data_IF_393458290939
#
_entry.id   IF_393458290939
#
_cell.length_a   1.000
_cell.length_b   1.000
_cell.length_c   1.000
_cell.angle_alpha   90.00
_cell.angle_beta   90.00
_cell.angle_gamma   90.00
#
_symmetry.space_group_name_H-M   'P 1'
#
loop_
_entity.id
_entity.type
_entity.pdbx_description
1 polymer ?
#
# COMPACT_ATOMS: atom_id res chain seq x y z
N UNK A 1 -22.45 -8.16 1.61
CA UNK A 1 -21.38 -6.97 0.97
C UNK A 1 -20.42 -7.76 0.39
N UNK A 2 -19.96 -6.89 -0.66
CA UNK A 2 -18.69 -7.60 -1.24
C UNK A 2 -17.73 -7.15 -0.01
N UNK A 3 -16.31 -7.91 -0.38
CA UNK A 3 -15.46 -7.05 0.93
C UNK A 3 -14.43 -6.74 0.63
N UNK A 4 -14.78 -6.20 -0.73
CA UNK A 4 -13.34 -4.73 -1.20
C UNK A 4 -13.47 -3.84 -0.45
N UNK A 5 -14.53 -2.81 -0.18
CA UNK A 5 -14.70 -1.58 0.28
C UNK A 5 -14.00 -2.10 1.35
N UNK A 6 -14.18 -3.24 2.16
CA UNK A 6 -13.49 -3.41 4.01
C UNK A 6 -11.84 -3.21 3.22
N UNK A 7 -11.79 -4.25 2.48
CA UNK A 7 -10.65 -4.16 2.09
C UNK A 7 -9.44 -3.13 2.20
N UNK A 8 -10.08 -2.54 0.84
CA UNK A 8 -9.57 -1.34 0.69
C UNK A 8 -9.52 -0.12 1.82
N UNK A 9 -10.78 0.20 3.05
CA UNK A 9 -10.69 1.13 3.37
C UNK A 9 -9.62 0.19 4.94
N UNK A 10 -9.29 -0.93 5.19
CA UNK A 10 -8.06 -1.37 5.61
C UNK A 10 -7.01 -0.96 4.98
N UNK A 11 -6.33 -0.96 3.66
CA UNK A 11 -5.74 -0.59 2.76
C UNK A 11 -5.73 0.78 3.47
N UNK A 12 -6.76 1.67 2.97
CA UNK A 12 -6.37 3.10 3.38
C UNK A 12 -5.90 3.69 4.81
N UNK A 13 -6.54 3.13 5.69
CA UNK A 13 -6.12 3.32 7.34
C UNK A 13 -4.65 2.55 7.34
N UNK A 14 -4.29 1.62 6.78
CA UNK A 14 -2.85 0.60 7.11
C UNK A 14 -1.80 1.68 6.53
N UNK A 15 -2.32 2.67 5.49
CA UNK A 15 -0.94 3.29 5.26
C UNK A 15 -0.85 4.71 5.60
N UNK A 16 -2.08 5.16 6.47
CA UNK A 16 -2.11 6.46 7.57
C UNK A 16 -1.11 5.57 8.88
N UNK A 17 -1.48 4.64 9.32
CA UNK A 17 -0.68 3.58 10.37
C UNK A 17 1.32 3.92 10.01
N UNK A 18 1.17 3.64 8.60
CA UNK A 18 2.32 3.57 8.35
C UNK A 18 3.29 4.36 8.34
N UNK A 19 2.14 5.29 7.72
CA UNK A 19 3.25 7.08 7.91
C UNK A 19 3.86 7.32 9.45
N UNK A 20 2.29 7.36 10.70
CA UNK A 20 2.62 7.27 11.81
C UNK A 20 3.71 6.10 12.12
N UNK A 21 3.88 4.93 11.91
CA UNK A 21 5.43 3.96 12.01
C UNK A 21 6.49 4.22 11.85
N UNK A 22 6.32 5.05 10.94
CA UNK A 22 7.22 5.49 10.26
C UNK A 22 8.26 6.96 10.63
N UNK A 23 7.12 7.75 11.27
CA UNK A 23 7.64 8.96 11.84
C UNK A 23 8.00 8.42 13.39
N UNK A 24 6.83 7.35 13.71
CA UNK A 24 7.86 6.59 15.07
C UNK A 24 9.43 6.16 15.01
N UNK A 25 9.61 5.58 13.96
CA UNK A 25 10.72 5.32 13.83
C UNK A 25 12.30 6.41 13.44
N UNK A 26 11.73 7.32 13.02
CA UNK A 26 12.47 8.80 12.60
C UNK A 26 12.35 9.44 14.05
N UNK A 27 11.84 9.58 14.96
CA UNK A 27 11.39 10.55 16.20
C UNK A 27 11.99 9.31 17.44
N UNK A 28 11.98 8.52 17.63
CA UNK A 28 11.84 7.31 18.25
C UNK A 28 12.31 6.02 18.55
N UNK A 29 12.46 5.40 19.37
CA UNK A 29 13.68 4.15 18.67
C UNK A 29 13.33 2.97 18.31
N UNK A 30 12.01 2.86 18.47
CA UNK A 30 11.48 1.42 18.16
C UNK A 30 10.43 1.36 16.84
N UNK A 31 10.20 2.33 16.22
CA UNK A 31 8.95 2.57 15.41
C UNK A 31 9.21 1.63 14.07
N UNK A 32 10.74 1.35 13.26
CA UNK A 32 11.45 0.57 12.33
C UNK A 32 10.96 -0.55 12.35
N UNK A 33 11.28 -1.29 12.91
CA UNK A 33 10.61 -2.88 13.13
C UNK A 33 9.16 -3.16 12.68
N UNK A 34 8.30 -2.35 13.60
CA UNK A 34 6.92 -2.45 13.53
C UNK A 34 6.69 -1.71 11.97
N UNK A 35 7.20 -0.42 11.70
CA UNK A 35 6.92 -0.17 10.19
C UNK A 35 6.77 -1.43 9.24
N UNK A 36 8.12 -2.08 9.28
CA UNK A 36 8.62 -3.21 8.27
C UNK A 36 7.35 -4.41 8.58
N UNK A 37 7.29 -5.16 9.68
CA UNK A 37 6.15 -5.73 9.58
C UNK A 37 5.04 -5.38 9.47
N UNK A 38 4.57 -4.68 9.62
CA UNK A 38 3.15 -3.99 9.33
C UNK A 38 2.99 -3.74 7.89
N UNK A 39 3.94 -3.20 6.76
CA UNK A 39 3.95 -2.98 5.86
C UNK A 39 4.11 -4.44 4.87
N UNK A 40 4.25 -5.19 5.63
CA UNK A 40 4.67 -6.48 5.03
C UNK A 40 2.79 -7.17 5.12
N UNK A 41 2.67 -7.25 6.12
CA UNK A 41 0.60 -7.50 6.38
C UNK A 41 0.10 -7.03 5.74
N UNK A 42 0.02 -5.67 5.02
CA UNK A 42 -0.33 -5.02 4.12
C UNK A 42 -0.44 -5.17 2.71
N UNK A 43 0.24 -6.11 2.32
CA UNK A 43 0.21 -6.44 1.26
C UNK A 43 -0.58 -7.73 1.12
N UNK A 44 -1.35 -8.33 2.04
CA UNK A 44 -2.61 -9.42 1.79
C UNK A 44 -3.90 -8.83 1.43
N UNK A 45 -4.50 -7.28 2.37
CA UNK A 45 -5.26 -6.98 1.51
C UNK A 45 -5.35 -6.13 0.21
N UNK A 46 -4.43 -6.02 -0.03
CA UNK A 46 -3.86 -5.31 -1.29
C UNK A 46 -3.25 -6.53 -2.51
N UNK A 47 -3.23 -7.33 -2.20
CA UNK A 47 -3.24 -8.72 -2.89
C UNK A 47 -4.79 -9.18 -3.65
N UNK A 48 -5.58 -9.53 -1.57
CA UNK A 48 -6.67 -9.52 -2.15
C UNK A 48 -7.50 -8.61 -3.18
N UNK A 49 -7.72 -7.52 -2.96
CA UNK A 49 -8.28 -6.57 -4.05
C UNK A 49 -7.22 -6.59 -5.48
N UNK A 50 -6.67 -7.10 -5.73
CA UNK A 50 -6.01 -7.13 -7.18
C UNK A 50 -6.83 -8.69 -7.77
N UNK A 51 -6.53 -9.51 -6.84
CA UNK A 51 -7.19 -11.42 -7.27
C UNK A 51 -8.71 -10.80 -7.32
N UNK A 52 -8.89 -10.25 -6.59
CA UNK A 52 -10.43 -10.38 -6.40
C UNK A 52 -11.02 -9.32 -7.89
N UNK A 53 -9.97 -8.33 -7.89
CA UNK A 53 -10.65 -7.34 -9.08
C UNK A 53 -11.03 -7.79 -10.63
N UNK A 54 -9.39 -8.96 -10.68
CA UNK A 54 -9.39 -9.85 -12.29
C UNK A 54 -10.56 -10.89 -12.21
N UNK A 55 -10.67 -11.81 -10.82
CA UNK A 55 -11.74 -13.15 -10.81
C UNK A 55 -12.98 -13.23 -10.24
N UNK A 56 -13.06 -11.61 -10.30
CA UNK A 56 -14.97 -11.38 -9.71
C UNK A 56 -15.71 -10.52 -10.52
N UNK A 57 -16.85 -10.84 -11.12
CA UNK A 57 -17.54 -10.22 -11.60
C UNK A 57 -17.78 -8.45 -11.21
N UNK A 58 -18.03 -8.67 -10.07
CA UNK A 58 -18.15 -7.50 -9.08
C UNK A 58 -16.69 -6.82 -8.81
N UNK A 59 -15.83 -7.57 -9.11
CA UNK A 59 -14.39 -6.78 -8.98
C UNK A 59 -13.86 -6.01 -10.15
N UNK A 60 -14.63 -6.19 -11.77
CA UNK A 60 -14.77 -5.42 -12.35
C UNK A 60 -14.56 -3.73 -12.67
N UNK A 61 -15.21 -3.35 -11.66
CA UNK A 61 -14.94 -1.72 -11.57
C UNK A 61 -13.60 -1.26 -11.37
N UNK A 62 -12.71 -1.53 -10.39
CA UNK A 62 -11.98 -1.63 -9.44
C UNK A 62 -10.66 -2.35 -9.77
N UNK A 63 -10.47 -2.78 -11.05
CA UNK A 63 -9.23 -4.31 -11.79
C UNK A 63 -8.35 -3.15 -11.52
N UNK A 64 -8.34 -1.89 -12.88
CA UNK A 64 -7.29 -1.45 -12.91
C UNK A 64 -6.69 -0.34 -11.42
N UNK A 65 -7.35 0.07 -10.97
CA UNK A 65 -6.81 0.88 -9.13
C UNK A 65 -6.49 -0.34 -8.66
N UNK A 66 -6.48 -1.27 -8.32
CA UNK A 66 -6.17 -2.45 -7.64
C UNK A 66 -5.22 -3.11 -7.78
N UNK A 67 -4.74 -3.52 -9.50
CA UNK A 67 -3.81 -3.61 -10.28
C UNK A 67 -2.42 -2.60 -10.12
N UNK A 68 -2.84 -1.56 -9.99
CA UNK A 68 -1.94 -0.28 -9.85
C UNK A 68 -1.43 -0.15 -8.43
N UNK A 69 -2.61 -0.26 -7.74
CA UNK A 69 -1.83 -0.30 -5.72
C UNK A 69 -1.21 -1.43 -6.00
N UNK A 70 -1.40 -2.49 -6.53
CA UNK A 70 -0.50 -3.63 -6.34
C UNK A 70 1.31 -3.43 -7.00
N UNK A 71 0.86 -3.18 -8.07
CA UNK A 71 2.25 -2.63 -8.64
C UNK A 71 3.30 -1.60 -7.87
N UNK A 72 2.39 -0.38 -7.40
CA UNK A 72 2.57 0.68 -6.62
C UNK A 72 3.44 -0.07 -5.01
N UNK A 73 2.90 -1.13 -4.54
CA UNK A 73 3.31 -1.67 -3.24
C UNK A 73 4.38 -2.41 -4.05
N UNK A 74 4.63 -3.31 -4.94
CA UNK A 74 5.68 -3.91 -5.22
C UNK A 74 7.02 -2.66 -5.43
N UNK A 75 6.81 -1.58 -6.53
CA UNK A 75 7.46 -0.37 -6.59
C UNK A 75 7.89 -0.17 -4.93
N UNK A 76 7.20 -0.12 -3.59
CA UNK A 76 7.61 0.92 -2.45
C UNK A 76 8.36 -0.01 -1.64
N UNK A 77 8.29 -1.53 -2.38
CA UNK A 77 9.15 -2.54 -1.77
C UNK A 77 11.01 -2.40 -2.14
N UNK A 78 11.05 -2.28 -3.51
CA UNK A 78 11.95 -2.32 -4.57
C UNK A 78 12.58 -0.88 -4.22
N UNK A 79 12.06 0.18 -3.98
CA UNK A 79 12.52 1.41 -3.74
C UNK A 79 13.61 1.70 -2.56
N UNK A 80 13.14 1.11 -1.18
CA UNK A 80 13.67 0.68 -0.18
C UNK A 80 14.65 0.14 -0.29
N UNK A 81 14.47 -1.31 -0.65
CA UNK A 81 15.57 -2.59 -1.22
C UNK A 81 16.68 -2.19 -1.55
N UNK A 82 16.54 -1.55 -2.86
CA UNK A 82 17.73 -0.84 -3.63
C UNK A 82 18.51 0.41 -3.38
N UNK A 83 17.28 1.09 -2.75
CA UNK A 83 17.66 2.28 -2.51
C UNK A 83 19.21 2.61 -1.26
N UNK A 84 18.56 1.51 -0.03
CA UNK A 84 19.33 1.07 0.87
C UNK A 84 20.12 0.20 0.56
N UNK A 85 20.20 -0.70 -0.22
CA UNK A 85 21.33 -1.85 -0.63
C UNK A 85 22.37 -1.05 -0.79
N UNK A 86 22.24 -0.08 -1.65
CA UNK A 86 23.07 0.48 -2.87
C UNK A 86 23.64 2.01 -1.79
N UNK A 87 22.96 2.45 -1.54
CA UNK A 87 23.63 4.00 -0.72
C UNK A 87 22.91 4.73 -1.52
N UNK A 88 21.96 5.00 -2.45
CA UNK A 88 21.40 5.74 -3.35
C UNK A 88 20.36 6.42 -2.45
N UNK A 89 20.31 7.26 -1.52
CA UNK A 89 19.50 7.85 -0.74
C UNK A 89 18.49 8.60 -1.05
N UNK A 90 18.45 8.96 -2.74
CA UNK A 90 17.59 9.48 -3.13
C UNK A 90 16.40 8.69 -3.56
N UNK A 91 16.82 7.63 -4.03
CA UNK A 91 15.76 6.31 -4.97
C UNK A 91 15.00 5.93 -3.43
N UNK A 92 15.40 5.98 -2.09
CA UNK A 92 15.05 5.46 -1.01
C UNK A 92 14.03 6.86 -0.32
N UNK A 93 14.22 7.87 -0.57
CA UNK A 93 13.61 8.84 -0.63
C UNK A 93 12.43 9.00 -1.61
N UNK A 94 12.03 8.32 -2.61
CA UNK A 94 11.01 8.14 -3.31
C UNK A 94 9.98 7.33 -2.83
N UNK A 95 10.00 6.28 -1.48
CA UNK A 95 9.20 5.45 -0.59
C UNK A 95 8.08 6.00 -0.20
N UNK A 96 8.00 7.44 0.63
CA UNK A 96 7.12 8.07 0.90
C UNK A 96 6.27 8.87 -0.16
N UNK A 97 6.69 9.39 -1.29
CA UNK A 97 5.67 9.87 -2.21
C UNK A 97 5.36 8.77 -2.93
N UNK A 98 5.82 7.95 -3.14
CA UNK A 98 5.06 6.53 -4.21
C UNK A 98 3.98 6.03 -2.46
N UNK A 99 4.03 5.50 -1.30
CA UNK A 99 2.99 5.66 -0.31
C UNK A 99 1.66 6.67 -0.41
N UNK A 100 2.10 7.98 -0.52
CA UNK A 100 1.18 9.01 -1.63
C UNK A 100 0.02 8.15 -2.53
N UNK A 101 0.90 8.24 -3.55
CA UNK A 101 0.47 7.17 -4.93
C UNK A 101 -0.48 6.29 -4.30
N UNK A 102 0.10 5.00 -3.62
CA UNK A 102 -1.20 4.04 -3.04
C UNK A 102 -2.05 4.46 -2.03
N UNK A 103 -1.91 5.41 -1.65
CA UNK A 103 -3.17 6.19 -1.21
C UNK A 103 -4.39 6.63 -1.65
N UNK A 104 -4.05 7.41 -2.77
CA UNK A 104 -4.90 7.75 -4.39
C UNK A 104 -5.43 6.77 -4.60
N UNK A 105 -4.69 5.20 -5.28
CA UNK A 105 -5.03 4.37 -6.32
C UNK A 105 -6.00 3.59 -5.15
N UNK A 106 -5.98 3.76 -3.87
CA UNK A 106 -6.77 2.76 -2.99
C UNK A 106 -7.73 3.67 -3.01
N UNK A 107 -8.11 4.98 -2.44
CA UNK A 107 -9.67 5.80 -2.19
C UNK A 107 -10.17 5.23 -3.72
N UNK A 108 -9.54 5.69 -4.87
CA UNK A 108 -9.95 5.15 -6.24
C UNK A 108 -10.69 3.47 -6.19
N UNK A 109 -9.97 2.87 -5.76
CA UNK A 109 -10.59 1.44 -5.60
C UNK A 109 -11.72 1.58 -4.30
N UNK A 110 -11.82 2.56 -3.13
CA UNK A 110 -12.67 2.28 -2.73
C UNK A 110 -14.12 3.02 -3.06
N UNK A 111 -13.96 4.05 -3.99
CA UNK A 111 -14.99 4.53 -4.60
C UNK A 111 -15.59 4.04 -5.75
N UNK A 112 -14.88 3.17 -6.58
CA UNK A 112 -15.24 2.19 -7.61
C UNK A 112 -16.11 0.78 -6.90
N UNK A 113 -15.75 0.74 -6.03
CA UNK A 113 -16.03 -0.48 -5.07
C UNK A 113 -17.45 -0.34 -4.15
N UNK A 114 -17.53 0.72 -4.03
CA UNK A 114 -19.25 1.53 -2.82
C UNK A 114 -19.96 1.68 -4.34
N UNK A 115 -20.05 1.98 -5.56
CA UNK A 115 -20.54 2.20 -6.51
C UNK A 115 -21.49 1.35 -7.04
#
# INVERSE_FOLDING_TARGET
MTPAPFMAALVAGGLVTQAYLAGLGVFGPDGWALHSVFGSVLALPIIGLALHGWFSSSGRPYRLPASLLLVLYLLQVVLVVVGMGTGLAWLAALHPANALLMLVATLEVLRRASA
#
